data_IF_216782487761
#
_entry.id   IF_216782487761
#
_cell.length_a   1.000
_cell.length_b   1.000
_cell.length_c   1.000
_cell.angle_alpha   90.00
_cell.angle_beta   90.00
_cell.angle_gamma   90.00
#
_symmetry.space_group_name_H-M   'P 1'
#
loop_
_entity.id
_entity.type
_entity.pdbx_description
1 polymer ?
#
# COMPACT_ATOMS: atom_id res chain seq x y z
N UNK A 1 47.91 -41.46 -19.55
CA UNK A 1 47.66 -40.78 -19.95
C UNK A 1 46.12 -39.87 -19.01
N UNK A 2 46.47 -39.19 -17.86
CA UNK A 2 45.32 -38.85 -17.28
C UNK A 2 45.34 -37.47 -17.21
N UNK A 3 44.40 -36.75 -17.16
CA UNK A 3 44.25 -34.97 -17.31
C UNK A 3 43.52 -34.95 -15.48
N UNK A 4 43.92 -35.07 -14.49
CA UNK A 4 43.27 -33.91 -12.96
C UNK A 4 42.88 -32.80 -13.02
N UNK A 5 41.59 -32.45 -13.04
CA UNK A 5 41.06 -30.92 -13.05
C UNK A 5 41.18 -31.07 -12.09
N UNK A 6 41.61 -29.55 -11.86
CA UNK A 6 41.91 -28.63 -11.08
C UNK A 6 40.86 -27.68 -11.02
N UNK A 7 39.56 -28.10 -10.33
CA UNK A 7 38.00 -27.58 -10.53
C UNK A 7 38.50 -26.56 -9.10
N UNK A 8 39.11 -24.96 -9.31
CA UNK A 8 38.85 -23.92 -8.20
C UNK A 8 37.17 -23.89 -7.47
N UNK A 9 37.10 -24.35 -6.32
CA UNK A 9 35.79 -23.93 -5.63
C UNK A 9 35.64 -22.41 -5.18
N UNK A 10 35.46 -21.93 -5.73
CA UNK A 10 34.91 -19.85 -5.33
C UNK A 10 34.33 -20.10 -4.18
N UNK A 11 35.20 -19.51 -2.99
CA UNK A 11 34.25 -19.43 -1.54
C UNK A 11 33.45 -18.15 -1.58
N UNK A 12 32.86 -17.94 -1.10
CA UNK A 12 32.34 -16.41 -1.01
C UNK A 12 33.04 -15.56 -0.26
N UNK A 13 33.29 -14.67 -1.19
CA UNK A 13 34.06 -13.09 -0.63
C UNK A 13 33.72 -13.08 0.54
N UNK A 14 34.09 -13.34 1.85
CA UNK A 14 33.46 -13.18 2.87
C UNK A 14 34.68 -11.26 3.06
N UNK A 15 33.28 -10.18 2.78
CA UNK A 15 33.81 -8.60 3.59
C UNK A 15 34.50 -8.89 4.33
N UNK A 16 35.67 -8.56 4.36
CA UNK A 16 36.30 -8.44 5.27
C UNK A 16 36.03 -7.26 6.41
N UNK A 17 35.50 -7.04 7.83
CA UNK A 17 35.40 -5.99 8.65
C UNK A 17 36.07 -4.87 8.54
N UNK A 18 35.75 -3.65 8.53
CA UNK A 18 36.13 -2.50 8.37
C UNK A 18 37.29 -2.32 9.42
N UNK A 19 38.49 -1.76 9.01
CA UNK A 19 39.70 -1.83 10.04
C UNK A 19 39.54 0.20 10.94
N UNK A 20 39.34 0.06 11.80
CA UNK A 20 39.15 1.60 12.64
C UNK A 20 40.89 1.49 13.38
N UNK A 21 41.44 0.67 13.29
CA UNK A 21 42.65 1.06 13.89
C UNK A 21 43.63 2.34 13.22
N UNK A 22 43.48 2.93 12.27
CA UNK A 22 43.88 3.94 11.60
C UNK A 22 43.50 5.30 12.35
N UNK A 23 42.14 5.49 12.80
CA UNK A 23 41.66 6.44 13.49
C UNK A 23 42.35 6.67 14.84
N UNK A 24 42.75 8.61 14.80
CA UNK A 24 42.85 8.98 15.94
C UNK A 24 41.72 8.82 17.09
N UNK A 25 42.44 8.85 18.29
CA UNK A 25 41.25 9.32 19.45
C UNK A 25 39.79 10.29 19.32
N UNK A 26 39.85 11.72 18.76
CA UNK A 26 39.70 12.17 18.83
C UNK A 26 37.87 12.22 16.94
N UNK A 27 38.96 11.22 16.24
CA UNK A 27 38.18 10.65 14.83
C UNK A 27 36.66 9.11 15.20
N UNK A 28 37.78 8.51 16.24
CA UNK A 28 37.06 7.32 17.02
C UNK A 28 35.19 7.80 17.75
N UNK A 29 35.54 9.06 18.48
CA UNK A 29 34.73 9.70 19.20
C UNK A 29 33.58 9.99 18.08
N UNK A 30 34.10 11.07 17.10
CA UNK A 30 33.46 11.54 16.50
C UNK A 30 32.45 10.21 15.68
N UNK A 31 33.12 9.35 15.48
CA UNK A 31 32.67 8.13 14.59
C UNK A 31 31.32 7.34 15.51
N UNK A 32 31.92 7.63 16.55
CA UNK A 32 30.77 6.77 17.86
C UNK A 32 29.92 7.27 17.63
N UNK A 33 29.65 9.01 17.97
CA UNK A 33 28.92 9.83 17.57
C UNK A 33 27.74 9.58 16.01
N UNK A 34 28.18 9.72 15.24
CA UNK A 34 27.56 8.96 13.66
C UNK A 34 26.71 7.80 14.47
N UNK A 35 27.31 6.86 14.40
CA UNK A 35 26.93 5.48 14.84
C UNK A 35 25.57 5.40 15.77
N UNK A 36 25.90 6.38 16.96
CA UNK A 36 24.48 6.33 17.90
C UNK A 36 23.57 7.35 16.82
N UNK A 37 23.89 8.27 16.33
CA UNK A 37 22.78 9.31 16.16
C UNK A 37 22.18 7.97 14.87
N UNK A 38 22.92 7.42 13.57
CA UNK A 38 22.31 6.74 13.02
C UNK A 38 21.59 5.45 13.53
N UNK A 39 21.95 4.89 14.95
CA UNK A 39 20.78 4.18 15.28
C UNK A 39 19.80 4.65 15.89
N UNK A 40 20.19 6.01 16.34
CA UNK A 40 18.56 6.79 16.35
C UNK A 40 17.43 6.51 15.37
N UNK A 41 18.12 7.19 14.24
CA UNK A 41 17.05 7.16 12.84
C UNK A 41 16.85 5.72 12.53
N UNK A 42 17.53 5.27 12.37
CA UNK A 42 16.91 3.22 12.22
C UNK A 42 16.24 3.14 13.48
N UNK A 43 16.73 3.32 14.59
CA UNK A 43 14.64 3.10 15.08
C UNK A 43 13.57 3.61 15.07
N UNK A 44 13.54 5.03 14.98
CA UNK A 44 13.14 5.86 14.54
C UNK A 44 12.13 5.38 13.05
N UNK A 45 12.58 5.06 12.17
CA UNK A 45 12.42 4.58 10.91
C UNK A 45 11.97 3.48 11.51
N UNK A 46 12.22 2.47 11.62
CA UNK A 46 11.12 0.87 12.45
C UNK A 46 10.19 1.24 12.74
N UNK A 47 10.17 2.10 14.23
CA UNK A 47 8.83 2.22 14.62
C UNK A 47 8.02 3.00 13.62
N UNK A 48 8.36 3.70 12.77
CA UNK A 48 7.62 4.36 11.29
C UNK A 48 6.69 3.19 10.80
N UNK A 49 7.40 2.41 10.83
CA UNK A 49 7.01 1.43 10.11
C UNK A 49 6.05 0.37 10.23
N UNK A 50 6.33 0.20 11.40
CA UNK A 50 5.91 -0.51 12.56
C UNK A 50 4.20 0.52 12.59
N UNK A 51 4.17 1.18 12.72
CA UNK A 51 3.05 2.02 13.01
C UNK A 51 2.01 1.68 11.46
N UNK A 52 3.00 2.22 10.44
CA UNK A 52 2.00 1.75 9.37
C UNK A 52 1.27 0.32 9.06
N UNK A 53 1.99 -0.60 9.28
CA UNK A 53 1.97 -2.33 9.28
C UNK A 53 0.57 -2.79 10.52
N UNK A 54 0.51 -1.74 11.65
CA UNK A 54 -0.54 -1.84 12.66
C UNK A 54 -1.42 -1.13 11.68
N UNK A 55 -1.46 0.03 11.04
CA UNK A 55 -2.56 0.50 10.55
C UNK A 55 -2.85 -0.21 9.49
N UNK A 56 -2.09 -0.97 8.87
CA UNK A 56 -2.84 -1.96 7.30
C UNK A 56 -3.32 -3.27 8.35
N UNK A 57 -2.57 -4.06 8.86
CA UNK A 57 -3.68 -4.97 9.76
C UNK A 57 -4.83 -4.85 10.31
N UNK A 58 -4.90 -3.33 10.92
CA UNK A 58 -6.67 -2.66 11.69
C UNK A 58 -7.14 -2.59 10.66
N UNK A 59 -7.07 -2.24 9.51
CA UNK A 59 -7.97 -1.81 8.14
C UNK A 59 -8.36 -3.33 7.66
N UNK A 60 -7.17 -4.51 7.57
CA UNK A 60 -7.54 -5.65 7.36
C UNK A 60 -8.90 -6.08 8.34
N UNK A 61 -8.52 -5.78 9.57
CA UNK A 61 -10.03 -6.71 10.61
C UNK A 61 -11.26 -5.92 10.39
N UNK A 62 -11.06 -4.31 9.96
CA UNK A 62 -12.25 -4.10 10.00
C UNK A 62 -13.10 -4.15 8.98
N UNK A 63 -12.59 -4.19 7.89
CA UNK A 63 -13.06 -4.71 6.07
C UNK A 63 -13.04 -6.23 6.63
N UNK A 64 -12.99 -7.17 7.35
CA UNK A 64 -13.41 -8.61 7.47
C UNK A 64 -14.60 -8.58 8.75
N UNK A 65 -14.42 -8.13 9.65
CA UNK A 65 -15.16 -7.58 10.87
C UNK A 65 -16.68 -7.46 10.42
N UNK A 66 -16.72 -6.05 9.51
CA UNK A 66 -17.72 -5.32 9.00
C UNK A 66 -18.16 -6.34 8.01
N UNK A 67 -17.70 -7.40 6.98
CA UNK A 67 -17.87 -8.44 6.16
C UNK A 67 -18.87 -9.43 6.58
N UNK A 68 -18.24 -9.64 7.84
CA UNK A 68 -19.01 -10.93 8.92
C UNK A 68 -20.33 -10.45 9.25
N UNK A 69 -20.70 -9.20 9.74
CA UNK A 69 -21.79 -8.72 10.15
C UNK A 69 -22.67 -8.38 9.31
N UNK A 70 -22.52 -7.59 7.43
CA UNK A 70 -23.13 -7.70 6.98
C UNK A 70 -23.74 -9.39 6.42
N UNK A 71 -23.03 -10.20 6.34
CA UNK A 71 -23.14 -11.59 6.14
C UNK A 71 -24.30 -12.19 6.79
N UNK A 72 -24.24 -11.52 8.51
CA UNK A 72 -24.97 -12.26 9.17
C UNK A 72 -26.32 -11.30 9.32
N UNK A 73 -26.17 -10.27 9.19
CA UNK A 73 -27.94 -9.28 8.32
C UNK A 73 -28.21 -9.67 7.11
N UNK A 74 -28.00 -10.26 6.77
CA UNK A 74 -28.35 -10.91 5.30
C UNK A 74 -28.77 -12.00 5.56
N UNK A 75 -28.54 -13.35 6.27
CA UNK A 75 -29.02 -14.11 6.65
C UNK A 75 -30.16 -14.54 7.50
N UNK A 76 -30.29 -13.19 7.87
CA UNK A 76 -31.42 -12.76 9.23
C UNK A 76 -32.66 -12.19 8.36
N UNK A 77 -32.19 -11.73 7.16
CA UNK A 77 -33.03 -10.54 5.96
C UNK A 77 -33.55 -11.50 5.31
N UNK A 78 -33.13 -12.83 4.98
CA UNK A 78 -33.43 -13.71 3.71
C UNK A 78 -33.78 -14.85 4.18
N UNK A 79 -35.40 -14.85 4.78
CA UNK A 79 -36.13 -15.71 4.89
C UNK A 79 -37.34 -15.96 3.39
N UNK A 80 -36.95 -15.00 2.95
CA UNK A 80 -38.26 -14.84 1.67
C UNK A 80 -37.97 -14.31 -0.21
N UNK A 81 -36.52 -14.91 -0.47
CA UNK A 81 -36.14 -14.94 -1.92
C UNK A 81 -35.18 -15.81 -2.31
N UNK A 82 -35.47 -16.58 -3.08
CA UNK A 82 -34.53 -17.77 -3.56
C UNK A 82 -33.60 -17.32 -4.49
N UNK A 83 -32.63 -17.82 -4.50
CA UNK A 83 -31.29 -17.11 -5.58
C UNK A 83 -31.08 -17.64 -6.41
N UNK A 84 -31.55 -17.09 -7.34
CA UNK A 84 -31.18 -16.83 -9.24
C UNK A 84 -29.58 -16.35 -9.31
N UNK A 85 -28.95 -17.48 -9.49
CA UNK A 85 -27.95 -17.12 -10.26
C UNK A 85 -28.02 -16.48 -11.90
N UNK A 86 -27.11 -15.41 -11.75
CA UNK A 86 -26.74 -14.86 -13.35
C UNK A 86 -26.04 -13.85 -13.79
N UNK A 87 -24.81 -14.10 -13.94
CA UNK A 87 -23.79 -13.09 -14.76
C UNK A 87 -24.43 -12.27 -15.71
N UNK A 88 -24.66 -10.94 -15.73
CA UNK A 88 -24.62 -10.03 -16.38
C UNK A 88 -24.34 -8.05 -16.68
N UNK A 89 -23.84 -7.71 -17.08
CA UNK A 89 -23.47 -6.06 -16.64
C UNK A 89 -24.44 -5.37 -16.97
N UNK A 90 -25.67 -5.32 -16.38
CA UNK A 90 -26.59 -4.10 -16.37
C UNK A 90 -26.79 -3.63 -14.94
N UNK A 91 -25.79 -2.36 -14.34
CA UNK A 91 -26.38 -1.96 -13.70
C UNK A 91 -27.89 -1.19 -13.22
N UNK A 92 -28.64 -1.94 -12.91
CA UNK A 92 -30.35 -1.28 -12.88
C UNK A 92 -30.35 0.00 -11.54
N UNK A 93 -31.32 0.85 -11.53
CA UNK A 93 -31.19 1.88 -10.43
C UNK A 93 -31.62 1.11 -9.10
N UNK A 94 -31.40 -0.43 -8.61
CA UNK A 94 -31.50 -0.87 -7.36
C UNK A 94 -30.16 -1.40 -6.80
N UNK A 95 -29.30 -1.39 -7.89
CA UNK A 95 -27.45 -1.42 -6.96
C UNK A 95 -27.27 -0.83 -5.99
N UNK A 96 -27.61 -1.34 -4.72
CA UNK A 96 -26.96 -0.63 -3.31
C UNK A 96 -25.20 -0.81 -3.29
N UNK A 97 -25.01 0.02 -3.91
CA UNK A 97 -23.26 0.63 -4.10
C UNK A 97 -22.74 0.60 -2.58
N UNK A 98 -22.00 -0.27 -2.24
CA UNK A 98 -21.50 -0.43 -0.75
C UNK A 98 -19.98 -0.02 -0.65
N UNK A 99 -19.31 0.86 0.32
CA UNK A 99 -17.83 0.98 0.37
C UNK A 99 -17.58 -0.59 0.75
N UNK A 100 -16.47 -0.51 0.14
CA UNK A 100 -15.45 -1.67 0.43
C UNK A 100 -15.01 -1.58 1.77
N UNK A 101 -14.45 -0.34 2.10
CA UNK A 101 -13.84 0.00 3.63
C UNK A 101 -15.07 -0.25 4.96
N UNK A 102 -15.86 0.27 4.56
CA UNK A 102 -16.85 0.85 5.89
C UNK A 102 -18.33 0.57 5.70
N UNK A 103 -18.47 -0.25 4.18
CA UNK A 103 -19.67 -1.10 4.09
C UNK A 103 -20.64 -0.33 3.78
N UNK A 104 -20.88 1.52 4.44
CA UNK A 104 -21.26 2.48 4.34
C UNK A 104 -21.92 2.13 2.54
N UNK A 105 -23.51 2.59 3.26
CA UNK A 105 -24.03 2.86 1.43
C UNK A 105 -23.45 4.05 0.94
N UNK A 106 -23.08 3.64 -0.57
CA UNK A 106 -22.32 5.05 -1.37
C UNK A 106 -23.91 5.39 -2.23
N UNK A 107 -24.54 6.29 -1.56
CA UNK A 107 -25.90 7.31 -2.30
C UNK A 107 -24.78 7.95 -3.53
N UNK A 108 -25.88 7.25 -4.92
CA UNK A 108 -25.50 8.43 -5.94
C UNK A 108 -26.79 8.96 -6.74
N UNK A 109 -26.97 10.16 -6.22
CA UNK A 109 -27.95 10.77 -7.19
C UNK A 109 -28.50 10.63 -8.23
N UNK A 110 -29.57 9.42 -8.66
CA UNK A 110 -29.93 9.29 -9.56
C UNK A 110 -30.68 10.79 -10.52
N UNK A 111 -30.27 11.82 -10.37
CA UNK A 111 -30.84 13.14 -11.03
C UNK A 111 -30.63 12.57 -12.86
N UNK A 112 -31.71 12.79 -13.51
CA UNK A 112 -31.73 12.27 -14.86
C UNK A 112 -31.08 12.68 -15.71
N UNK A 113 -29.46 13.67 -15.49
CA UNK A 113 -29.16 14.21 -16.72
C UNK A 113 -27.66 13.51 -16.08
N UNK A 114 -27.28 13.18 -15.08
CA UNK A 114 -25.35 13.59 -14.62
C UNK A 114 -25.62 12.47 -13.63
N UNK A 115 -25.04 11.44 -14.30
CA UNK A 115 -24.58 10.00 -13.77
C UNK A 115 -23.08 10.00 -13.66
N UNK A 116 -22.99 10.06 -12.31
CA UNK A 116 -21.51 9.94 -11.67
C UNK A 116 -21.75 8.68 -11.26
N UNK A 117 -20.73 7.47 -11.68
CA UNK A 117 -20.52 6.56 -11.38
C UNK A 117 -19.50 6.73 -9.61
N UNK A 118 -19.87 5.32 -8.92
CA UNK A 118 -19.16 5.37 -7.58
C UNK A 118 -17.83 5.52 -7.89
N UNK A 119 -17.15 6.00 -7.48
CA UNK A 119 -15.37 6.31 -7.36
C UNK A 119 -15.02 4.94 -7.15
N UNK A 120 -13.97 4.42 -7.94
CA UNK A 120 -13.63 2.92 -7.90
C UNK A 120 -12.24 3.38 -7.24
N UNK A 121 -11.37 2.84 -6.49
CA UNK A 121 -9.74 2.70 -5.61
C UNK A 121 -9.24 2.26 -7.64
N UNK A 122 -8.22 3.05 -8.04
CA UNK A 122 -7.10 3.10 -9.01
C UNK A 122 -6.60 1.31 -8.96
N UNK A 123 -6.31 0.91 -7.52
CA UNK A 123 -5.70 -0.46 -7.30
C UNK A 123 -5.95 -1.52 -7.27
N UNK A 124 -7.09 -1.70 -6.43
CA UNK A 124 -8.19 -2.82 -5.75
C UNK A 124 -9.55 -2.49 -6.78
N UNK A 125 -9.61 -2.12 -7.54
CA UNK A 125 -10.81 -1.53 -8.43
C UNK A 125 -12.54 -1.74 -7.88
N UNK A 126 -12.36 -1.80 -6.00
CA UNK A 126 -13.14 -1.59 -5.75
C UNK A 126 -14.33 0.01 -4.79
N UNK A 127 -15.22 -0.32 -4.80
CA UNK A 127 -15.97 0.72 -4.94
C UNK A 127 -15.46 1.55 -3.19
N UNK A 128 -15.54 2.96 -2.92
CA UNK A 128 -15.15 3.37 -2.07
C UNK A 128 -15.70 4.93 -2.07
N UNK A 129 -16.23 5.29 -0.44
CA UNK A 129 -16.82 6.09 -0.46
C UNK A 129 -15.80 7.48 -0.03
N UNK A 130 -15.94 8.96 -0.51
CA UNK A 130 -15.24 9.66 -0.03
C UNK A 130 -14.65 9.97 0.88
N UNK A 131 -14.70 9.41 2.27
CA UNK A 131 -14.52 9.87 3.68
C UNK A 131 -13.04 8.01 3.56
N UNK A 132 -13.22 7.42 2.98
CA UNK A 132 -12.46 6.34 2.79
C UNK A 132 -11.39 6.32 2.10
N UNK A 133 -11.75 7.25 0.61
CA UNK A 133 -10.47 6.76 -0.40
C UNK A 133 -10.04 8.71 -0.22
N UNK A 134 -8.57 8.81 -1.18
CA UNK A 134 -8.27 10.06 -1.61
C UNK A 134 -8.04 10.18 -2.63
N UNK A 135 -7.90 11.52 -3.27
CA UNK A 135 -6.84 11.51 -4.38
C UNK A 135 -5.34 11.31 -4.32
N UNK A 136 -4.65 10.59 -4.85
CA UNK A 136 -3.34 10.48 -4.36
C UNK A 136 -2.90 11.54 -5.84
N UNK A 137 -2.00 12.98 -6.21
CA UNK A 137 -1.19 12.69 -6.74
C UNK A 137 0.12 12.10 -6.77
N UNK A 138 1.10 12.18 -7.97
CA UNK A 138 2.18 11.62 -7.95
C UNK A 138 3.30 12.82 -6.94
N UNK A 139 3.55 12.57 -6.05
CA UNK A 139 4.40 13.45 -5.26
C UNK A 139 6.02 14.36 -6.45
N UNK A 140 5.83 15.17 -6.85
CA UNK A 140 7.13 15.43 -7.24
C UNK A 140 7.94 16.23 -6.63
N UNK A 141 9.06 15.05 -6.04
CA UNK A 141 9.84 15.50 -5.17
C UNK A 141 11.17 16.21 -6.53
N UNK A 142 11.15 17.32 -6.91
CA UNK A 142 12.26 17.82 -7.52
C UNK A 142 11.65 19.03 -7.77
N UNK A 143 12.94 20.39 -6.85
CA UNK A 143 12.57 21.98 -7.47
C UNK A 143 13.66 21.93 -8.42
N UNK A 144 13.62 21.01 -9.56
CA UNK A 144 14.68 21.93 -10.61
C UNK A 144 13.99 21.11 -12.47
N UNK A 145 13.17 22.38 -12.63
CA UNK A 145 12.83 22.74 -14.08
C UNK A 145 11.51 21.72 -14.92
N UNK A 146 11.19 22.64 -15.37
CA UNK A 146 9.82 22.05 -16.07
C UNK A 146 10.34 21.42 -17.47
N UNK A 147 8.83 21.24 -18.24
CA UNK A 147 8.79 20.56 -19.53
C UNK A 147 9.34 19.25 -20.18
N UNK A 148 7.96 18.36 -19.60
CA UNK A 148 7.63 17.38 -21.01
C UNK A 148 6.43 17.27 -20.40
N UNK A 149 5.09 17.34 -21.84
CA UNK A 149 3.93 17.91 -21.45
C UNK A 149 3.74 16.34 -22.45
N UNK A 150 3.73 15.00 -22.17
CA UNK A 150 4.10 13.65 -22.53
C UNK A 150 3.72 13.17 -21.89
N UNK A 151 4.09 12.81 -20.39
CA UNK A 151 3.33 11.64 -19.64
C UNK A 151 1.58 12.13 -18.95
N UNK A 152 1.27 12.23 -20.23
CA UNK A 152 -0.45 12.06 -19.29
C UNK A 152 -0.89 10.41 -18.56
N UNK A 153 0.29 9.99 -18.34
CA UNK A 153 0.35 8.72 -17.30
C UNK A 153 0.07 9.50 -15.52
N UNK A 154 0.61 10.68 -15.79
CA UNK A 154 0.44 11.15 -14.02
C UNK A 154 -0.73 11.47 -13.64
N UNK A 155 -1.75 11.81 -14.26
CA UNK A 155 -3.21 11.88 -13.31
C UNK A 155 -3.37 11.37 -11.93
N UNK A 156 -3.95 12.55 -11.23
CA UNK A 156 -4.67 12.06 -9.73
C UNK A 156 -5.48 10.56 -9.90
N UNK A 157 -4.90 9.84 -9.27
CA UNK A 157 -5.33 8.44 -9.01
C UNK A 157 -6.38 8.36 -7.53
N UNK A 158 -7.98 8.34 -7.58
CA UNK A 158 -8.41 8.12 -6.57
C UNK A 158 -7.85 6.71 -5.85
N UNK A 159 -7.55 6.58 -4.85
CA UNK A 159 -7.47 5.39 -4.23
C UNK A 159 -7.73 5.07 -2.56
N UNK A 160 -7.87 4.14 -2.46
CA UNK A 160 -8.47 3.50 -1.17
C UNK A 160 -7.75 4.18 0.02
N UNK A 161 -7.89 3.84 1.09
CA UNK A 161 -7.06 4.39 2.40
C UNK A 161 -6.37 2.89 2.73
N UNK A 162 -6.31 1.71 2.59
CA UNK A 162 -5.86 0.33 2.37
C UNK A 162 -4.74 0.46 1.51
N UNK A 163 -5.38 0.62 0.08
CA UNK A 163 -4.32 0.29 -1.15
C UNK A 163 -3.43 2.04 -0.83
N UNK A 164 -3.61 3.13 -0.22
CA UNK A 164 -2.51 4.04 -0.16
C UNK A 164 -1.69 3.69 0.91
N UNK A 165 -1.71 2.90 1.81
CA UNK A 165 -1.06 2.40 3.12
C UNK A 165 -0.35 1.16 2.49
N UNK A 166 -0.62 0.28 1.94
CA UNK A 166 -0.22 -0.66 1.62
C UNK A 166 0.83 -0.20 0.91
N UNK A 167 0.58 0.68 -0.64
CA UNK A 167 1.96 1.39 -1.49
C UNK A 167 3.36 1.51 -0.42
N UNK A 168 2.52 2.54 0.65
CA UNK A 168 3.74 3.53 1.29
C UNK A 168 4.34 2.44 2.68
N UNK A 169 4.03 1.43 2.61
CA UNK A 169 4.21 0.25 2.94
C UNK A 169 5.29 -0.83 2.40
N UNK A 170 5.02 -1.16 1.14
CA UNK A 170 5.89 -1.46 0.51
C UNK A 170 7.35 -0.39 -0.37
N UNK A 171 6.94 1.03 -0.37
CA UNK A 171 7.92 1.65 -0.71
C UNK A 171 8.85 1.75 0.52
N UNK A 172 8.13 2.11 1.61
CA UNK A 172 9.46 2.65 3.13
C UNK A 172 10.08 1.37 3.44
N UNK A 173 9.30 0.60 3.25
CA UNK A 173 10.22 -1.47 3.67
C UNK A 173 11.49 -1.15 2.64
N UNK A 174 11.30 -1.21 1.56
CA UNK A 174 12.64 -1.41 0.50
C UNK A 174 11.98 -2.46 -0.18
N UNK A 175 11.01 -3.22 0.14
CA UNK A 175 11.30 -4.55 -0.12
C UNK A 175 10.39 -4.32 -1.81
N UNK A 176 10.97 -4.52 -2.93
CA UNK A 176 10.76 -4.71 -4.41
C UNK A 176 9.86 -5.83 -4.98
#
# INVERSE_FOLDING_TARGET
MHPQAAGSTGAPLRTSSPDFSSLSHEELEQLELVLQKHALIENEQKQRLSGLRRTMVHLQQTIQNDQQRSRTFSLTANRNFSPVLQSSPLLTSSDIVQCYICLGIIEFETNNFNYSPPVLCADCHRPVCRRCGNYTSPEFTSPHYAIHLENQNHASKWRCRMCIVHREVVRKSGRR
#
